data_IF_652949758125
#
_entry.id   IF_652949758125
#
_cell.length_a   1.000
_cell.length_b   1.000
_cell.length_c   1.000
_cell.angle_alpha   90.00
_cell.angle_beta   90.00
_cell.angle_gamma   90.00
#
_symmetry.space_group_name_H-M   'P 1'
#
loop_
_entity.id
_entity.type
_entity.pdbx_description
1 polymer ?
#
# COMPACT_ATOMS: atom_id res chain seq x y z
N UNK A 1 26.88 -6.91 -18.17
CA UNK A 1 28.01 -7.99 -17.09
C UNK A 1 26.98 -8.10 -16.05
N UNK A 2 27.11 -8.92 -14.95
CA UNK A 2 26.63 -9.01 -13.36
C UNK A 2 26.13 -7.53 -13.07
N UNK A 3 27.33 -6.77 -13.31
CA UNK A 3 27.56 -5.33 -12.53
C UNK A 3 26.67 -4.63 -12.72
N UNK A 4 26.24 -4.65 -13.85
CA UNK A 4 25.74 -3.51 -14.67
C UNK A 4 23.65 -3.85 -14.32
N UNK A 5 23.47 -5.30 -14.36
CA UNK A 5 22.52 -6.18 -14.18
C UNK A 5 21.85 -5.81 -12.59
N UNK A 6 23.04 -5.76 -11.36
CA UNK A 6 22.65 -5.28 -10.24
C UNK A 6 22.69 -3.73 -9.70
N UNK A 7 22.96 -2.91 -10.73
CA UNK A 7 22.75 -1.57 -10.90
C UNK A 7 21.85 -1.12 -11.05
N UNK A 8 21.36 -1.62 -12.31
CA UNK A 8 19.80 -1.55 -13.13
C UNK A 8 18.61 -1.73 -11.98
N UNK A 9 18.62 -3.11 -11.48
CA UNK A 9 18.11 -3.91 -10.26
C UNK A 9 17.73 -3.17 -8.60
N UNK A 10 18.88 -2.60 -8.23
CA UNK A 10 19.03 -1.76 -7.13
C UNK A 10 17.80 -0.15 -7.58
N UNK A 11 18.65 0.77 -8.57
CA UNK A 11 17.75 1.55 -8.70
C UNK A 11 16.09 1.61 -8.78
N UNK A 12 16.14 0.39 -9.49
CA UNK A 12 14.49 -0.16 -9.50
C UNK A 12 13.99 0.28 -8.40
N UNK A 13 14.60 -1.15 -7.25
CA UNK A 13 14.46 -1.27 -5.78
C UNK A 13 14.00 0.07 -5.34
N UNK A 14 14.96 0.89 -5.20
CA UNK A 14 14.73 1.89 -4.39
C UNK A 14 13.38 3.13 -5.03
N UNK A 15 13.51 3.05 -6.45
CA UNK A 15 12.19 4.03 -6.71
C UNK A 15 10.90 2.92 -6.81
N UNK A 16 10.91 1.77 -6.46
CA UNK A 16 9.70 0.81 -6.08
C UNK A 16 9.25 1.31 -4.60
N UNK A 17 10.15 1.44 -3.65
CA UNK A 17 9.89 1.24 -2.03
C UNK A 17 9.20 3.00 -1.91
N UNK A 18 10.01 4.06 -2.92
CA UNK A 18 10.28 5.29 -2.66
C UNK A 18 8.37 5.59 -3.28
N UNK A 19 8.26 4.92 -4.13
CA UNK A 19 6.78 4.72 -4.37
C UNK A 19 5.86 4.88 -3.50
N UNK A 20 6.41 2.81 -3.13
CA UNK A 20 5.25 2.35 -1.91
C UNK A 20 4.75 3.62 -0.90
N UNK A 21 5.66 4.14 -0.50
CA UNK A 21 5.96 4.96 0.92
C UNK A 21 5.25 6.37 0.30
N UNK A 22 5.00 6.60 -0.69
CA UNK A 22 4.72 7.97 -1.34
C UNK A 22 2.90 7.58 -1.44
N UNK A 23 2.60 6.50 -2.08
CA UNK A 23 1.34 6.09 -2.10
C UNK A 23 0.88 6.02 -0.80
N UNK A 24 1.41 5.54 0.55
CA UNK A 24 1.12 5.66 1.85
C UNK A 24 0.69 6.85 2.40
N UNK A 25 1.03 7.70 1.83
CA UNK A 25 1.51 8.91 2.35
C UNK A 25 0.25 9.68 1.88
N UNK A 26 -0.22 9.66 0.56
CA UNK A 26 -1.32 10.07 0.00
C UNK A 26 -3.04 9.89 0.64
N UNK A 27 -2.57 8.25 1.00
CA UNK A 27 -3.36 7.86 1.54
C UNK A 27 -4.04 8.36 2.84
N UNK A 28 -3.12 8.22 4.28
CA UNK A 28 -3.11 8.92 5.16
C UNK A 28 -3.43 10.00 4.99
N UNK A 29 -3.29 11.45 3.99
CA UNK A 29 -3.36 12.75 3.69
C UNK A 29 -4.84 12.96 3.51
N UNK A 30 -5.46 12.00 2.49
CA UNK A 30 -6.93 11.66 2.16
C UNK A 30 -7.99 11.56 3.17
N UNK A 31 -7.16 10.46 3.56
CA UNK A 31 -8.44 10.06 4.71
C UNK A 31 -8.34 11.20 5.83
N UNK A 32 -7.09 12.34 6.29
CA UNK A 32 -7.04 12.90 7.32
C UNK A 32 -8.67 14.27 6.86
N UNK A 33 -8.20 14.07 5.49
CA UNK A 33 -9.34 15.01 4.80
C UNK A 33 -10.96 14.86 4.83
N UNK A 34 -11.09 13.62 4.49
CA UNK A 34 -11.97 13.25 4.74
C UNK A 34 -13.03 12.93 6.45
N UNK A 35 -12.07 12.93 6.86
CA UNK A 35 -12.02 13.22 8.45
C UNK A 35 -12.80 14.92 8.92
N UNK A 36 -11.68 15.84 8.74
CA UNK A 36 -11.77 17.16 8.44
C UNK A 36 -12.86 18.05 8.33
N UNK A 37 -13.14 17.37 7.00
CA UNK A 37 -14.44 17.95 6.25
C UNK A 37 -15.89 17.97 6.87
N UNK A 38 -16.65 16.45 7.48
CA UNK A 38 -17.46 16.72 8.36
C UNK A 38 -17.71 17.24 9.69
N UNK A 39 -16.37 17.04 10.58
CA UNK A 39 -16.14 18.08 11.74
C UNK A 39 -16.19 19.27 11.74
N UNK A 40 -15.64 19.59 10.74
CA UNK A 40 -15.50 21.17 10.69
C UNK A 40 -16.83 21.90 10.34
N UNK A 41 -17.46 21.20 9.75
CA UNK A 41 -19.22 21.49 8.97
C UNK A 41 -19.72 21.54 10.01
N UNK A 42 -19.26 20.64 11.29
CA UNK A 42 -20.21 20.45 12.42
C UNK A 42 -20.19 21.17 13.71
N UNK A 43 -18.55 21.66 13.50
CA UNK A 43 -17.81 22.87 14.45
C UNK A 43 -18.77 24.38 13.96
N UNK A 44 -18.85 24.71 12.60
CA UNK A 44 -19.36 25.92 11.87
C UNK A 44 -21.17 26.06 12.35
N UNK A 45 -21.57 24.60 12.51
CA UNK A 45 -23.45 24.51 12.80
C UNK A 45 -23.71 24.29 11.52
N UNK A 46 -23.35 24.17 10.43
CA UNK A 46 -23.78 23.93 9.03
C UNK A 46 -24.82 22.77 8.60
N UNK A 47 -25.30 22.89 7.77
CA UNK A 47 -26.71 21.76 7.37
C UNK A 47 -25.38 20.80 6.03
N UNK A 48 -26.15 19.47 6.71
CA UNK A 48 -24.89 18.26 6.30
C UNK A 48 -24.83 18.16 4.49
N UNK A 49 -25.51 18.55 3.79
CA UNK A 49 -25.44 18.96 2.15
C UNK A 49 -24.31 20.27 1.87
N UNK A 50 -23.84 20.78 2.99
CA UNK A 50 -22.61 21.50 2.87
C UNK A 50 -21.07 20.60 2.65
N UNK A 51 -20.88 20.79 1.16
CA UNK A 51 -19.61 19.90 1.39
C UNK A 51 -19.36 18.55 0.66
N UNK A 52 -21.29 18.11 0.25
CA UNK A 52 -21.11 16.66 0.51
C UNK A 52 -20.49 16.62 -0.93
N UNK A 53 -20.68 16.93 -2.53
CA UNK A 53 -20.22 16.53 -3.37
C UNK A 53 -18.32 16.29 -3.36
N UNK A 54 -18.08 17.60 -2.20
CA UNK A 54 -16.44 17.51 -2.43
C UNK A 54 -16.18 16.39 -1.34
N UNK A 55 -16.57 15.96 -0.45
CA UNK A 55 -16.83 14.97 0.72
C UNK A 55 -16.98 13.65 -0.48
N UNK A 56 -17.70 13.08 -0.80
CA UNK A 56 -17.76 12.20 -2.32
C UNK A 56 -16.42 12.10 -3.04
N UNK A 57 -15.77 12.94 -3.85
CA UNK A 57 -14.84 13.08 -4.57
C UNK A 57 -13.37 12.74 -3.41
N UNK A 58 -13.71 13.39 -2.30
CA UNK A 58 -12.01 13.10 -1.59
C UNK A 58 -12.51 11.83 -0.93
N UNK A 59 -13.62 10.82 -0.78
CA UNK A 59 -13.74 9.78 -0.61
C UNK A 59 -13.21 8.50 -1.74
N UNK A 60 -14.02 9.06 -2.95
CA UNK A 60 -13.50 8.46 -4.29
C UNK A 60 -11.99 8.53 -4.53
N UNK A 61 -11.40 9.81 -4.16
CA UNK A 61 -10.06 9.90 -4.69
C UNK A 61 -9.20 8.87 -3.44
N UNK A 62 -9.32 8.71 -1.91
CA UNK A 62 -9.28 7.68 -1.24
C UNK A 62 -9.22 6.16 -1.70
N UNK A 63 -10.43 5.37 -2.35
CA UNK A 63 -9.97 4.60 -2.92
C UNK A 63 -9.33 4.19 -4.03
N UNK A 64 -9.31 5.09 -5.07
CA UNK A 64 -8.26 5.46 -6.32
C UNK A 64 -7.11 5.11 -5.60
N UNK A 65 -6.40 5.66 -4.55
CA UNK A 65 -5.03 5.92 -4.18
C UNK A 65 -4.91 4.18 -3.51
N UNK A 66 -6.02 3.51 -2.74
CA UNK A 66 -5.75 2.36 -1.70
C UNK A 66 -5.77 1.04 -3.25
N UNK A 67 -6.08 1.87 -4.28
CA UNK A 67 -6.45 0.70 -5.31
C UNK A 67 -4.97 0.73 -6.40
N UNK A 68 -4.49 1.66 -6.46
CA UNK A 68 -2.89 2.27 -7.02
C UNK A 68 -1.85 1.20 -5.73
N UNK A 69 -2.07 1.79 -4.26
CA UNK A 69 -1.42 0.76 -3.55
C UNK A 69 -1.51 -1.07 -3.89
N UNK A 70 -2.30 -1.45 -4.29
CA UNK A 70 -2.68 -2.82 -4.46
C UNK A 70 -1.37 -3.39 -5.82
N UNK A 71 -1.93 -1.90 -6.49
CA UNK A 71 -1.03 -2.17 -7.97
C UNK A 71 0.55 -2.18 -8.16
N UNK A 72 0.92 -1.37 -7.12
CA UNK A 72 2.65 -1.00 -6.70
C UNK A 72 2.53 -2.85 -6.22
N UNK A 73 2.03 -3.09 -5.29
CA UNK A 73 2.22 -4.50 -4.84
C UNK A 73 2.18 -5.59 -5.49
N UNK A 74 1.34 -5.66 -6.36
CA UNK A 74 1.41 -6.30 -7.45
C UNK A 74 2.73 -6.68 -8.68
N UNK A 75 2.92 -5.00 -8.45
CA UNK A 75 4.50 -4.92 -9.67
C UNK A 75 5.25 -5.01 -8.81
N UNK A 76 5.79 -5.04 -7.39
CA UNK A 76 6.82 -5.54 -6.41
C UNK A 76 6.61 -6.94 -6.45
N UNK A 77 5.71 -7.91 -6.98
CA UNK A 77 5.40 -9.37 -6.76
C UNK A 77 6.28 -9.40 -8.02
N UNK A 78 5.75 -8.83 -9.05
CA UNK A 78 6.12 -9.06 -10.82
C UNK A 78 7.83 -9.08 -10.80
N UNK A 79 8.50 -7.97 -10.50
CA UNK A 79 9.31 -7.35 -10.41
C UNK A 79 10.32 -8.99 -9.46
N UNK A 80 10.01 -9.28 -8.60
CA UNK A 80 10.44 -10.69 -8.16
C UNK A 80 10.69 -11.50 -9.12
N UNK A 81 9.75 -11.83 -9.25
CA UNK A 81 9.71 -12.64 -10.53
C UNK A 81 10.99 -12.49 -11.86
N UNK A 82 10.99 -11.16 -12.07
CA UNK A 82 11.71 -10.28 -13.33
C UNK A 82 13.36 -10.86 -12.85
N UNK A 83 13.89 -10.59 -11.35
CA UNK A 83 14.68 -10.81 -10.93
C UNK A 83 15.28 -11.94 -10.60
N UNK A 84 14.49 -13.32 -10.94
CA UNK A 84 15.13 -14.93 -11.79
C UNK A 84 15.11 -14.60 -13.25
N UNK A 85 14.59 -14.06 -13.64
CA UNK A 85 14.93 -13.95 -15.52
C UNK A 85 16.50 -13.29 -16.04
N UNK A 86 16.55 -12.69 -14.41
CA UNK A 86 18.02 -11.79 -14.98
C UNK A 86 19.30 -12.09 -14.49
N UNK A 87 18.95 -13.53 -13.69
CA UNK A 87 19.70 -14.24 -12.79
C UNK A 87 20.22 -13.33 -11.47
N UNK A 88 19.60 -12.98 -10.62
CA UNK A 88 19.72 -12.23 -9.24
C UNK A 88 18.84 -12.54 -8.38
N UNK A 89 18.61 -14.02 -8.48
CA UNK A 89 17.71 -14.41 -7.97
C UNK A 89 18.33 -14.69 -6.11
N UNK A 90 19.69 -14.80 -6.03
CA UNK A 90 19.88 -15.37 -4.55
C UNK A 90 20.24 -13.78 -4.33
N UNK A 91 19.60 -12.46 -4.77
CA UNK A 91 19.91 -10.97 -4.58
C UNK A 91 18.94 -10.64 -3.43
N UNK A 92 19.25 -10.13 -2.15
CA UNK A 92 17.92 -9.73 -1.52
C UNK A 92 18.13 -8.07 -1.67
N UNK A 93 17.29 -7.63 -2.25
CA UNK A 93 17.26 -6.13 -2.43
C UNK A 93 16.59 -5.19 -0.74
N UNK A 94 16.99 -5.86 0.14
CA UNK A 94 16.71 -4.98 1.62
C UNK A 94 15.28 -4.84 1.84
N UNK A 95 14.65 -5.74 1.09
CA UNK A 95 12.94 -6.10 1.20
C UNK A 95 12.15 -6.78 2.28
N UNK A 96 10.87 -6.42 2.93
CA UNK A 96 9.74 -7.46 2.91
C UNK A 96 9.67 -7.51 1.52
N UNK A 97 9.95 -8.31 0.80
CA UNK A 97 8.91 -8.76 -0.20
C UNK A 97 7.88 -9.44 -0.02
N UNK A 98 6.38 -8.82 -0.64
CA UNK A 98 5.40 -9.47 -0.45
C UNK A 98 5.47 -11.22 -0.85
N UNK A 99 4.80 -11.95 0.21
CA UNK A 99 4.79 -13.78 -0.63
C UNK A 99 4.34 -13.26 -1.56
N UNK A 100 5.12 -14.28 -2.27
CA UNK A 100 4.39 -14.82 -3.92
C UNK A 100 3.17 -15.24 -3.14
N UNK A 101 2.25 -15.00 -4.18
CA UNK A 101 0.64 -15.52 -4.22
C UNK A 101 0.96 -16.99 -4.31
N UNK A 102 0.38 -17.85 -3.11
CA UNK A 102 1.18 -18.80 -2.67
C UNK A 102 1.88 -19.74 -1.49
N UNK A 103 2.22 -18.15 -1.17
CA UNK A 103 3.08 -18.63 -0.18
C UNK A 103 2.05 -18.27 1.40
N UNK A 104 0.75 -18.33 1.42
CA UNK A 104 0.13 -18.34 2.68
C UNK A 104 -0.28 -19.67 2.97
N UNK A 105 0.21 -20.80 2.42
CA UNK A 105 0.10 -22.33 2.63
C UNK A 105 0.95 -22.38 4.13
N UNK A 106 -0.10 -22.49 4.92
CA UNK A 106 0.15 -23.14 6.22
C UNK A 106 0.89 -23.54 7.35
N UNK A 107 0.73 -22.47 7.81
CA UNK A 107 2.01 -22.22 9.31
C UNK A 107 1.14 -21.25 9.89
N UNK A 108 -0.52 -20.94 9.70
CA UNK A 108 -1.13 -20.39 11.14
C UNK A 108 -1.40 -20.72 11.77
N UNK A 109 -0.56 -21.10 13.47
CA UNK A 109 -1.01 -21.54 14.88
C UNK A 109 -2.42 -20.99 15.22
N UNK A 110 -3.08 -21.93 15.52
CA UNK A 110 -4.32 -22.25 15.49
C UNK A 110 -4.74 -21.04 16.65
N UNK A 111 -5.37 -20.01 16.05
CA UNK A 111 -6.27 -19.16 16.68
C UNK A 111 -6.92 -19.35 18.25
N UNK A 112 -6.21 -19.35 18.89
CA UNK A 112 -6.68 -19.04 20.92
C UNK A 112 -7.78 -18.41 20.57
N UNK A 113 -8.99 -19.33 20.81
CA UNK A 113 -9.85 -18.08 20.97
C UNK A 113 -10.05 -17.20 22.36
N UNK A 114 -10.01 -16.28 22.50
CA UNK A 114 -10.13 -15.56 23.68
C UNK A 114 -11.73 -15.70 24.18
N UNK A 115 -11.69 -16.72 25.32
CA UNK A 115 -13.33 -16.65 26.05
C UNK A 115 -13.17 -15.80 27.13
N UNK A 116 -14.13 -14.49 26.62
CA UNK A 116 -14.59 -13.14 27.81
C UNK A 116 -15.53 -13.74 28.48
N UNK A 117 -15.22 -13.90 29.58
CA UNK A 117 -15.65 -13.96 31.10
C UNK A 117 -16.95 -13.14 31.19
N UNK A 118 -17.99 -13.42 31.14
CA UNK A 118 -19.03 -12.61 31.27
C UNK A 118 -19.39 -11.96 32.72
#
# INVERSE_FOLDING_TARGET
>A
MLKERRIAANKIAEQLFAAEAAIDAAVAAVAQLTTVMPMARQEAHLSACIGQDALMNAVQTCQQLVEARARIIATHASLRQAQTQVGLDAVNFNGRCPPEEGALTETAAPARRLTIAA
#
